data_IF_791958453563
#
_entry.id   IF_791958453563
#
_cell.length_a   1.000
_cell.length_b   1.000
_cell.length_c   1.000
_cell.angle_alpha   90.00
_cell.angle_beta   90.00
_cell.angle_gamma   90.00
#
_symmetry.space_group_name_H-M   'P 1'
#
loop_
_entity.id
_entity.type
_entity.pdbx_description
1 polymer ?
#
# COMPACT_ATOMS: atom_id res chain seq x y z
N UNK A 1 -11.59 -14.43 -31.05
CA UNK A 1 -11.06 -12.93 -30.00
C UNK A 1 -9.98 -12.53 -31.23
N UNK A 2 -9.91 -10.79 -31.00
CA UNK A 2 -8.63 -10.29 -31.57
C UNK A 2 -7.46 -10.83 -30.73
N UNK A 3 -6.45 -10.92 -31.57
CA UNK A 3 -5.11 -10.55 -31.18
C UNK A 3 -4.99 -10.07 -29.62
N UNK A 4 -5.45 -8.67 -29.99
CA UNK A 4 -5.58 -7.30 -28.60
C UNK A 4 -6.07 -8.21 -26.92
N UNK A 5 -6.97 -8.79 -27.88
CA UNK A 5 -8.11 -9.04 -26.80
C UNK A 5 -7.63 -10.57 -26.24
N UNK A 6 -6.75 -11.48 -26.70
CA UNK A 6 -6.14 -12.79 -26.32
C UNK A 6 -4.66 -11.87 -25.73
N UNK A 7 -4.27 -11.01 -25.87
CA UNK A 7 -2.79 -10.25 -24.85
C UNK A 7 -3.81 -9.73 -23.73
N UNK A 8 -4.43 -9.32 -23.57
CA UNK A 8 -5.39 -8.23 -22.45
C UNK A 8 -5.73 -10.00 -21.50
N UNK A 9 -6.40 -10.69 -22.08
CA UNK A 9 -6.69 -11.59 -21.45
C UNK A 9 -5.36 -12.45 -20.68
N UNK A 10 -4.59 -12.57 -21.15
CA UNK A 10 -3.52 -13.12 -20.74
C UNK A 10 -2.29 -12.02 -19.79
N UNK A 11 -2.78 -10.62 -19.99
CA UNK A 11 -2.17 -10.20 -18.84
C UNK A 11 -2.73 -10.02 -17.44
N UNK A 12 -4.12 -10.32 -17.52
CA UNK A 12 -4.97 -10.48 -16.18
C UNK A 12 -4.96 -12.07 -16.08
N UNK A 13 -5.21 -12.65 -16.52
CA UNK A 13 -5.88 -13.93 -15.91
C UNK A 13 -4.86 -15.42 -16.70
N UNK A 14 -3.73 -14.63 -16.47
CA UNK A 14 -2.51 -16.02 -16.53
C UNK A 14 -2.28 -17.06 -15.65
N UNK A 15 -2.91 -18.13 -15.89
CA UNK A 15 -2.83 -19.35 -14.75
C UNK A 15 -1.57 -19.53 -14.20
N UNK A 16 -2.14 -19.12 -12.76
CA UNK A 16 -0.77 -19.65 -11.60
C UNK A 16 -1.11 -19.57 -10.35
N UNK A 17 -0.22 -20.44 -9.44
CA UNK A 17 -0.46 -21.20 -8.66
C UNK A 17 -1.23 -20.64 -7.29
N UNK A 18 -1.88 -21.16 -6.40
CA UNK A 18 -2.93 -19.88 -5.74
C UNK A 18 -1.51 -19.83 -4.14
N UNK A 19 -0.81 -20.46 -4.17
CA UNK A 19 0.56 -20.20 -3.41
C UNK A 19 1.13 -18.93 -3.01
N UNK A 20 0.90 -17.84 -4.80
CA UNK A 20 1.60 -16.77 -4.09
C UNK A 20 0.41 -15.84 -3.66
N UNK A 21 -0.40 -15.67 -4.68
CA UNK A 21 -1.66 -14.85 -3.78
C UNK A 21 -1.77 -15.22 -1.94
N UNK A 22 -1.90 -16.65 -1.66
CA UNK A 22 -2.50 -16.79 -0.01
C UNK A 22 -0.91 -16.42 0.36
N UNK A 23 0.40 -16.61 -0.28
CA UNK A 23 1.34 -16.18 0.40
C UNK A 23 1.14 -14.18 0.91
N UNK A 24 0.83 -13.90 -0.24
CA UNK A 24 0.72 -12.38 -0.34
C UNK A 24 -0.55 -12.13 0.42
N UNK A 25 -1.60 -12.79 1.20
CA UNK A 25 -2.27 -12.36 1.63
C UNK A 25 -1.83 -12.40 3.70
N UNK A 26 -1.18 -13.75 3.69
CA UNK A 26 -0.62 -14.16 4.94
C UNK A 26 0.69 -12.75 5.47
N UNK A 27 1.16 -12.32 4.67
CA UNK A 27 2.23 -11.19 4.59
C UNK A 27 1.38 -9.86 5.00
N UNK A 28 0.73 -9.17 3.77
CA UNK A 28 -0.06 -8.28 3.97
C UNK A 28 -0.67 -7.99 5.30
N UNK A 29 -1.67 -9.09 5.46
CA UNK A 29 -2.78 -9.30 6.73
C UNK A 29 -1.76 -9.18 8.15
N UNK A 30 -0.84 -9.86 7.91
CA UNK A 30 0.28 -9.97 9.67
C UNK A 30 0.84 -8.78 9.46
N UNK A 31 1.14 -8.12 8.68
CA UNK A 31 1.83 -6.94 8.71
C UNK A 31 1.04 -5.46 8.65
N UNK A 32 -0.33 -5.78 8.23
CA UNK A 32 -1.04 -4.47 8.49
C UNK A 32 -1.73 -4.92 10.30
N UNK A 33 -1.72 -6.04 10.62
CA UNK A 33 -2.12 -6.52 12.08
C UNK A 33 -0.89 -5.97 12.81
N UNK A 34 0.47 -6.31 12.11
CA UNK A 34 1.20 -6.06 13.54
C UNK A 34 1.17 -4.14 13.55
N UNK A 35 1.20 -3.80 12.58
CA UNK A 35 1.19 -2.07 12.62
C UNK A 35 -0.13 -1.57 13.29
N UNK A 36 -1.08 -1.93 12.90
CA UNK A 36 -2.39 -1.49 13.11
C UNK A 36 -2.62 -2.36 15.09
N UNK A 37 -2.26 -2.91 15.30
CA UNK A 37 -2.25 -3.42 16.74
C UNK A 37 -2.10 -2.56 18.11
N UNK A 38 -0.81 -1.76 17.67
CA UNK A 38 -0.76 -0.37 18.53
C UNK A 38 -1.53 0.95 17.89
N UNK A 39 -2.23 1.25 17.02
CA UNK A 39 -2.69 2.61 17.33
C UNK A 39 -4.02 2.25 17.69
N UNK A 40 -4.52 3.78 18.06
CA UNK A 40 -5.85 3.41 18.63
C UNK A 40 -6.83 4.41 18.00
N UNK A 41 -7.85 3.97 17.47
CA UNK A 41 -8.86 5.13 16.53
C UNK A 41 -10.07 5.88 17.56
N UNK A 42 -9.64 5.24 18.99
CA UNK A 42 -11.23 6.09 19.84
C UNK A 42 -10.56 7.36 20.13
N UNK A 43 -9.26 7.73 20.06
CA UNK A 43 -9.24 8.98 20.73
C UNK A 43 -10.26 10.09 19.07
N UNK A 44 -10.56 9.60 17.98
CA UNK A 44 -10.99 10.53 17.25
C UNK A 44 -12.17 10.51 17.58
N UNK A 45 -13.17 9.86 18.90
CA UNK A 45 -14.35 10.56 19.54
C UNK A 45 -13.97 11.68 20.12
N UNK A 46 -12.93 12.17 20.88
CA UNK A 46 -12.74 13.46 21.57
C UNK A 46 -12.67 14.71 20.58
N UNK A 47 -12.38 14.61 19.58
CA UNK A 47 -12.14 15.44 18.65
C UNK A 47 -13.22 16.66 18.56
N UNK A 48 -13.23 17.94 18.90
CA UNK A 48 -13.93 18.74 18.99
C UNK A 48 -15.21 18.45 17.57
N UNK A 49 -16.37 18.28 17.39
CA UNK A 49 -17.01 18.66 16.21
C UNK A 49 -17.10 19.62 15.18
N UNK A 50 -16.43 21.03 15.76
CA UNK A 50 -16.56 21.83 14.57
C UNK A 50 -15.44 21.32 13.92
N UNK A 51 -14.36 20.93 13.85
CA UNK A 51 -13.30 20.31 12.68
C UNK A 51 -13.90 19.10 11.90
N UNK A 52 -15.45 18.83 12.20
CA UNK A 52 -15.92 17.65 11.44
C UNK A 52 -16.09 18.62 9.80
N UNK A 53 -15.40 18.03 9.04
CA UNK A 53 -16.05 18.40 6.99
C UNK A 53 -15.39 16.82 6.78
N UNK A 54 -16.15 16.46 6.71
CA UNK A 54 -16.61 15.02 6.25
C UNK A 54 -16.45 15.00 4.75
N UNK A 55 -15.13 13.97 4.56
CA UNK A 55 -15.14 13.55 3.29
C UNK A 55 -16.22 13.08 2.17
N UNK A 56 -16.46 13.12 0.65
CA UNK A 56 -17.12 12.52 -0.10
C UNK A 56 -17.72 11.37 0.26
N UNK A 57 -16.97 10.83 0.98
CA UNK A 57 -17.66 9.05 0.99
C UNK A 57 -18.33 8.88 2.23
N UNK A 58 -18.11 9.73 3.15
CA UNK A 58 -18.50 9.91 4.55
C UNK A 58 -19.97 10.61 4.04
N UNK A 59 -19.94 11.75 3.79
CA UNK A 59 -21.08 12.28 2.95
C UNK A 59 -22.51 12.08 2.74
N UNK A 60 -21.96 10.73 1.71
CA UNK A 60 -22.33 10.39 0.62
C UNK A 60 -22.85 9.29 1.89
N UNK A 61 -22.54 8.28 2.25
CA UNK A 61 -22.76 7.33 3.21
C UNK A 61 -23.44 8.17 4.78
N UNK A 62 -23.49 9.16 5.35
CA UNK A 62 -24.39 10.02 6.06
C UNK A 62 -23.56 8.94 7.13
N UNK A 63 -22.04 9.01 6.68
CA UNK A 63 -21.45 8.29 8.60
C UNK A 63 -20.59 9.46 9.17
N UNK A 64 -21.34 8.97 10.17
CA UNK A 64 -20.33 9.91 11.65
C UNK A 64 -19.83 9.48 12.44
N UNK A 65 -18.79 10.40 13.18
CA UNK A 65 -18.06 9.88 14.59
C UNK A 65 -19.08 9.13 15.34
N UNK A 66 -18.14 8.14 15.94
CA UNK A 66 -19.51 7.53 16.85
C UNK A 66 -18.62 7.39 17.98
N UNK A 67 -19.17 6.99 19.38
CA UNK A 67 -18.84 7.12 20.96
C UNK A 67 -16.64 6.50 21.09
N UNK A 68 -16.36 6.90 21.33
CA UNK A 68 -15.31 5.92 21.90
C UNK A 68 -15.42 4.21 22.05
N UNK A 69 -16.30 4.19 22.97
CA UNK A 69 -16.95 3.08 22.98
C UNK A 69 -17.44 1.69 22.22
N UNK A 70 -17.88 2.63 20.71
CA UNK A 70 -18.12 1.81 19.91
C UNK A 70 -16.82 1.67 18.89
N UNK A 71 -16.43 2.98 18.91
CA UNK A 71 -14.75 2.95 18.31
C UNK A 71 -14.02 1.69 18.47
N UNK A 72 -13.64 1.41 20.10
CA UNK A 72 -13.08 0.55 20.31
C UNK A 72 -13.39 -0.85 20.25
N UNK A 73 -15.10 -1.41 20.18
CA UNK A 73 -15.62 -2.68 19.73
C UNK A 73 -15.13 -2.50 18.25
N UNK A 74 -15.63 -1.26 17.16
CA UNK A 74 -15.02 -1.38 15.68
C UNK A 74 -13.41 -1.80 15.56
N UNK A 75 -12.64 -1.13 16.21
CA UNK A 75 -11.21 -1.45 15.91
C UNK A 75 -10.97 -2.87 16.67
N UNK A 76 -11.44 -3.38 17.49
CA UNK A 76 -11.11 -4.65 18.35
C UNK A 76 -11.47 -5.63 17.04
N UNK A 77 -12.68 -5.66 16.90
CA UNK A 77 -13.25 -6.70 15.53
C UNK A 77 -12.72 -6.51 14.35
N UNK A 78 -11.99 -5.20 13.88
CA UNK A 78 -11.04 -5.31 12.83
C UNK A 78 -10.09 -5.55 12.95
N UNK A 79 -9.34 -5.72 13.44
CA UNK A 79 -7.64 -6.22 14.15
C UNK A 79 -8.23 -7.50 13.97
N UNK A 80 -9.00 -7.91 15.09
CA UNK A 80 -9.36 -9.85 14.71
C UNK A 80 -9.54 -9.58 13.46
N UNK A 81 -10.67 -9.13 12.72
CA UNK A 81 -10.64 -9.32 11.02
C UNK A 81 -8.96 -9.18 10.15
N UNK A 82 -8.32 -8.35 10.48
CA UNK A 82 -6.87 -8.95 10.11
C UNK A 82 -6.18 -9.82 10.33
N UNK A 83 -6.09 -10.45 12.02
CA UNK A 83 -5.37 -11.62 11.88
C UNK A 83 -6.10 -12.94 11.94
N UNK A 84 -7.16 -12.72 12.03
CA UNK A 84 -8.13 -14.16 11.09
C UNK A 84 -7.94 -14.07 9.62
N UNK A 85 -7.60 -12.87 8.59
CA UNK A 85 -7.36 -12.96 7.53
C UNK A 85 -6.16 -13.08 7.43
N UNK A 86 -4.95 -12.47 8.17
CA UNK A 86 -3.74 -13.72 7.74
C UNK A 86 -3.73 -15.08 8.31
N UNK A 87 -4.13 -15.32 8.96
CA UNK A 87 -3.99 -17.09 9.42
C UNK A 87 -5.17 -17.80 8.14
N UNK A 88 -5.92 -16.63 7.61
CA UNK A 88 -6.53 -17.72 6.66
C UNK A 88 -7.94 -18.46 6.93
N UNK A 89 -8.17 -18.10 8.08
CA UNK A 89 -9.80 -18.62 9.05
C UNK A 89 -11.06 -17.25 8.76
N UNK A 90 -11.86 -18.27 8.25
CA UNK A 90 -13.45 -17.26 7.67
C UNK A 90 -12.72 -16.36 6.64
N UNK A 91 -12.13 -16.76 5.52
CA UNK A 91 -11.39 -15.51 4.78
C UNK A 91 -12.04 -14.68 4.19
N UNK A 92 -13.14 -15.41 3.38
CA UNK A 92 -13.83 -14.41 2.39
C UNK A 92 -14.84 -13.17 3.79
N UNK A 93 -15.60 -13.98 5.13
CA UNK A 93 -15.65 -12.63 5.84
C UNK A 93 -15.01 -11.82 6.91
N UNK A 94 -13.40 -12.45 7.03
CA UNK A 94 -12.54 -12.06 7.27
C UNK A 94 -11.78 -10.90 6.94
N UNK A 95 -11.42 -10.74 5.26
CA UNK A 95 -11.20 -9.84 4.28
C UNK A 95 -12.22 -9.07 4.05
N UNK A 96 -13.85 -9.38 4.00
CA UNK A 96 -14.48 -8.59 3.74
C UNK A 96 -14.83 -7.54 4.89
N UNK A 97 -15.07 -8.14 6.28
CA UNK A 97 -14.79 -7.42 7.29
C UNK A 97 -13.49 -6.33 7.35
N UNK A 98 -12.70 -6.59 7.25
CA UNK A 98 -11.35 -5.54 7.26
C UNK A 98 -11.22 -4.79 6.36
N UNK A 99 -11.86 -4.81 5.22
CA UNK A 99 -12.00 -3.80 4.02
C UNK A 99 -13.38 -2.60 4.64
N UNK A 100 -14.63 -3.55 5.19
CA UNK A 100 -15.64 -2.35 5.51
C UNK A 100 -15.44 -1.64 6.75
N UNK A 101 -14.79 -2.63 7.62
CA UNK A 101 -14.17 -2.06 9.04
C UNK A 101 -13.13 -0.61 8.52
N UNK A 102 -12.30 -1.09 8.00
CA UNK A 102 -10.98 -0.70 7.57
C UNK A 102 -11.50 0.85 6.66
N UNK A 103 -12.62 0.75 5.91
CA UNK A 103 -12.89 2.16 5.17
C UNK A 103 -13.28 2.75 6.35
N UNK A 104 -14.22 2.22 7.27
CA UNK A 104 -14.75 3.38 8.17
C UNK A 104 -13.68 4.00 8.68
N UNK A 105 -13.04 3.36 9.97
CA UNK A 105 -11.70 3.45 11.30
C UNK A 105 -10.63 4.20 10.32
N UNK A 106 -10.03 3.67 9.00
CA UNK A 106 -8.88 4.81 8.04
C UNK A 106 -9.72 5.90 7.81
N UNK A 107 -10.71 6.03 7.14
CA UNK A 107 -11.34 6.99 6.68
C UNK A 107 -11.61 8.10 8.25
N UNK A 108 -11.79 7.54 8.87
CA UNK A 108 -12.31 8.68 9.87
C UNK A 108 -11.36 9.73 10.64
N UNK A 109 -10.00 9.83 10.37
CA UNK A 109 -9.24 10.73 10.45
C UNK A 109 -9.50 11.90 9.22
N UNK A 110 -9.59 11.65 7.92
CA UNK A 110 -9.77 12.73 6.92
C UNK A 110 -10.60 13.54 6.92
N UNK A 111 -12.09 13.31 8.04
CA UNK A 111 -12.96 14.14 8.13
C UNK A 111 -12.55 15.53 8.81
N UNK A 112 -11.63 15.65 9.41
CA UNK A 112 -10.94 16.57 10.56
C UNK A 112 -10.36 17.86 9.81
N UNK A 113 -10.46 18.08 8.58
CA UNK A 113 -9.76 19.26 8.07
C UNK A 113 -8.60 18.80 7.20
N UNK A 114 -8.29 17.89 7.15
CA UNK A 114 -7.21 17.05 6.50
C UNK A 114 -6.83 15.82 6.11
N UNK A 115 -6.90 15.92 4.52
CA UNK A 115 -7.04 14.19 3.87
C UNK A 115 -5.35 14.00 3.50
N UNK A 116 -4.72 12.60 4.33
CA UNK A 116 -3.88 12.39 4.34
C UNK A 116 -3.97 11.00 3.27
N UNK A 117 -2.79 11.04 2.33
CA UNK A 117 -2.76 9.96 0.89
C UNK A 117 -2.22 8.71 1.02
N UNK A 118 -1.68 8.64 2.62
CA UNK A 118 -1.07 7.06 3.27
C UNK A 118 -2.20 5.98 3.12
N UNK A 119 -3.61 6.17 3.50
CA UNK A 119 -4.04 4.86 3.39
C UNK A 119 -5.23 4.61 2.72
N UNK A 120 -4.95 5.52 1.43
CA UNK A 120 -5.74 4.84 0.37
C UNK A 120 -5.53 3.86 -0.63
N UNK A 121 -4.31 3.52 -0.79
CA UNK A 121 -4.08 2.36 -1.16
C UNK A 121 -4.10 1.03 -0.33
N UNK A 122 -3.91 0.73 0.96
CA UNK A 122 -3.95 -0.02 2.10
C UNK A 122 -6.17 -0.49 1.52
N UNK A 123 -6.31 0.70 2.05
CA UNK A 123 -7.83 0.30 1.83
C UNK A 123 -8.25 -0.31 0.26
N UNK A 124 -7.64 -0.04 -0.24
CA UNK A 124 -7.61 -0.14 -2.01
C UNK A 124 -7.28 -1.93 -2.49
N UNK A 125 -6.43 -2.39 -1.24
CA UNK A 125 -5.97 -3.51 -1.38
C UNK A 125 -6.66 -4.91 -0.54
N UNK A 126 -7.08 -3.81 0.63
CA UNK A 126 -8.36 -4.91 1.45
C UNK A 126 -9.43 -5.01 0.48
N UNK A 127 -9.62 -4.10 -0.41
CA UNK A 127 -11.16 -4.20 -1.43
C UNK A 127 -10.65 -5.32 -2.22
N UNK A 128 -9.53 -4.84 -2.85
CA UNK A 128 -9.40 -6.43 -3.43
C UNK A 128 -8.93 -7.46 -3.42
N UNK A 129 -8.52 -7.85 -2.28
CA UNK A 129 -8.48 -9.15 -1.04
C UNK A 129 -9.80 -9.85 -0.71
N UNK A 130 -10.90 -8.65 -0.39
CA UNK A 130 -11.94 -9.01 -0.24
C UNK A 130 -13.09 -9.83 -1.17
N UNK A 131 -12.74 -9.93 -2.71
CA UNK A 131 -13.21 -10.19 -3.10
C UNK A 131 -11.95 -11.09 -4.12
N UNK A 132 -11.08 -11.11 -3.99
CA UNK A 132 -10.07 -12.36 -4.32
C UNK A 132 -10.35 -13.87 -3.89
N UNK A 133 -9.64 -14.30 -4.82
CA UNK A 133 -9.92 -15.67 -4.12
C UNK A 133 -8.36 -16.42 -3.16
N UNK A 134 -7.70 -15.45 -2.21
CA UNK A 134 -6.67 -15.43 -1.40
C UNK A 134 -6.85 -16.86 -0.54
N UNK A 135 -7.71 -17.05 0.22
CA UNK A 135 -7.91 -18.01 0.80
C UNK A 135 -8.07 -19.83 0.76
N UNK A 136 -7.79 -19.96 -0.92
CA UNK A 136 -7.48 -21.04 -1.81
C UNK A 136 -5.64 -21.80 -1.62
N UNK A 137 -4.97 -20.64 -0.96
CA UNK A 137 -3.75 -21.57 0.07
C UNK A 137 -3.22 -20.56 0.77
N UNK A 138 -2.31 -21.82 1.69
CA UNK A 138 -2.08 -20.93 2.82
C UNK A 138 -2.80 -21.10 4.05
N UNK A 139 -3.84 -20.79 3.97
CA UNK A 139 -5.45 -20.73 4.78
C UNK A 139 -6.00 -21.93 5.74
N UNK A 140 -6.39 -21.97 6.84
CA UNK A 140 -6.94 -22.96 8.04
C UNK A 140 -8.18 -23.32 7.21
N UNK A 141 -9.10 -22.11 6.39
CA UNK A 141 -10.29 -22.69 6.37
C UNK A 141 -10.01 -24.03 5.25
N UNK A 142 -8.82 -24.70 4.82
CA UNK A 142 -8.39 -25.74 4.19
C UNK A 142 -8.81 -26.93 5.08
N UNK A 143 -8.17 -26.98 6.04
CA UNK A 143 -8.18 -28.06 6.76
C UNK A 143 -9.79 -28.45 7.57
N UNK A 144 -10.69 -27.44 7.17
CA UNK A 144 -12.58 -27.90 6.58
C UNK A 144 -12.85 -28.02 5.73
N UNK A 145 -12.25 -28.06 4.52
CA UNK A 145 -12.70 -27.86 3.61
C UNK A 145 -12.41 -29.11 2.65
N UNK A 146 -13.13 -29.75 2.64
CA UNK A 146 -12.58 -31.02 1.58
C UNK A 146 -12.50 -30.87 -0.03
N UNK A 147 -11.86 -29.36 -0.30
CA UNK A 147 -11.30 -29.17 -1.57
C UNK A 147 -10.43 -30.17 -2.00
N UNK A 148 -10.45 -31.02 -2.92
CA UNK A 148 -9.64 -31.25 -3.22
C UNK A 148 -8.89 -30.74 -5.09
N UNK A 149 -7.18 -30.84 -4.91
CA UNK A 149 -7.40 -30.35 -6.32
C UNK A 149 -7.39 -28.94 -6.47
N UNK A 150 -6.55 -28.02 -6.22
CA UNK A 150 -6.55 -26.45 -6.37
C UNK A 150 -5.76 -26.50 -7.66
N UNK A 151 -6.80 -26.66 -8.87
CA UNK A 151 -5.69 -26.10 -9.82
C UNK A 151 -5.61 -24.69 -10.51
N UNK A 152 -3.86 -24.25 -11.23
CA UNK A 152 -3.67 -22.95 -11.37
C UNK A 152 -5.05 -22.22 -12.06
N UNK A 153 -4.80 -21.31 -11.91
CA UNK A 153 -6.52 -19.95 -12.70
C UNK A 153 -5.76 -18.66 -12.60
N UNK A 154 -6.06 -18.32 -13.42
CA UNK A 154 -5.91 -16.80 -13.26
C UNK A 154 -6.66 -16.00 -12.08
N UNK A 155 -7.90 -16.30 -11.82
CA UNK A 155 -7.87 -16.12 -10.36
C UNK A 155 -7.51 -15.58 -9.39
N UNK A 156 -6.08 -15.85 -9.32
CA UNK A 156 -4.78 -15.90 -8.62
C UNK A 156 -3.89 -14.96 -8.66
N UNK A 157 -3.86 -14.69 -10.22
CA UNK A 157 -2.98 -13.33 -10.70
C UNK A 157 -3.69 -11.77 -10.85
N UNK A 158 -5.24 -11.81 -11.27
CA UNK A 158 -5.24 -10.33 -11.48
C UNK A 158 -5.50 -9.70 -10.20
N UNK A 159 -5.52 -10.31 -8.80
CA UNK A 159 -5.48 -9.78 -7.77
C UNK A 159 -4.70 -8.36 -7.73
N UNK A 160 -2.72 -9.98 -7.58
CA UNK A 160 -1.40 -9.15 -7.53
C UNK A 160 -1.37 -7.98 -8.34
N UNK A 161 -1.78 -8.10 -9.92
CA UNK A 161 -1.28 -7.39 -10.93
C UNK A 161 -2.21 -5.93 -10.84
N UNK A 162 -3.52 -6.09 -10.17
CA UNK A 162 -4.22 -4.83 -9.76
C UNK A 162 -3.52 -4.03 -8.97
N UNK A 163 -3.13 -4.84 -7.69
CA UNK A 163 -2.04 -3.87 -6.58
C UNK A 163 -0.81 -3.48 -7.18
N UNK A 164 -0.28 -4.07 -8.28
CA UNK A 164 0.88 -3.64 -9.21
C UNK A 164 0.33 -2.36 -9.65
N UNK A 165 -0.85 -2.41 -10.87
CA UNK A 165 -1.44 -1.24 -11.39
C UNK A 165 -1.39 -0.29 -10.62
N UNK A 166 -2.09 -0.55 -9.45
CA UNK A 166 -2.69 0.60 -8.61
C UNK A 166 -1.27 1.14 -7.75
N UNK A 167 -0.62 0.80 -7.19
CA UNK A 167 1.14 1.25 -6.95
C UNK A 167 1.59 1.85 -7.99
N UNK A 168 1.96 1.37 -9.27
CA UNK A 168 2.43 1.86 -10.29
C UNK A 168 1.61 3.62 -10.90
N UNK A 169 0.14 3.39 -10.71
CA UNK A 169 -0.16 4.90 -10.97
C UNK A 169 -0.08 5.87 -10.16
N UNK A 170 -0.12 5.11 -8.55
CA UNK A 170 0.01 6.28 -7.23
C UNK A 170 1.45 7.08 -7.76
N UNK A 171 2.39 6.43 -7.99
CA UNK A 171 3.91 6.87 -8.11
C UNK A 171 4.15 7.55 -9.65
N UNK A 172 3.28 6.97 -10.63
CA UNK A 172 3.45 7.65 -11.80
C UNK A 172 2.63 9.39 -11.93
N UNK A 173 1.40 9.40 -11.03
CA UNK A 173 0.37 10.12 -10.59
C UNK A 173 1.91 11.24 -10.10
N UNK A 174 2.47 10.73 -8.95
CA UNK A 174 3.48 11.91 -7.97
C UNK A 174 4.36 12.59 -8.95
N UNK A 175 5.10 11.78 -10.03
CA UNK A 175 5.87 12.15 -10.85
C UNK A 175 5.10 13.04 -12.07
N UNK A 176 3.93 12.84 -12.23
CA UNK A 176 3.36 13.35 -13.20
C UNK A 176 3.34 14.86 -12.80
N UNK A 177 2.60 14.87 -11.06
CA UNK A 177 2.03 16.08 -10.63
C UNK A 177 3.35 17.21 -10.34
N UNK A 178 4.83 16.75 -9.93
CA UNK A 178 6.09 17.07 -10.02
C UNK A 178 6.13 18.20 -10.83
N UNK A 179 6.05 17.27 -12.20
CA UNK A 179 6.32 18.07 -13.80
C UNK A 179 5.31 19.05 -13.79
N UNK A 180 4.33 18.90 -13.51
CA UNK A 180 3.33 19.53 -14.34
C UNK A 180 2.79 21.36 -13.41
N UNK A 181 3.58 21.03 -12.02
CA UNK A 181 3.32 22.29 -11.31
C UNK A 181 4.24 23.11 -11.49
N UNK A 182 5.59 22.07 -11.44
CA UNK A 182 7.35 23.05 -11.59
C UNK A 182 8.05 22.85 -12.48
N UNK A 183 7.80 21.83 -13.40
CA UNK A 183 8.54 21.57 -14.76
C UNK A 183 9.56 20.89 -13.94
N UNK A 184 10.84 21.48 -15.33
CA UNK A 184 12.31 20.93 -14.74
C UNK A 184 12.62 21.66 -13.25
N UNK A 185 12.00 22.57 -13.04
CA UNK A 185 12.57 23.08 -11.81
C UNK A 185 12.67 22.37 -10.79
N UNK A 186 11.75 21.48 -10.47
CA UNK A 186 11.48 20.32 -9.82
C UNK A 186 12.55 19.78 -9.56
N UNK A 187 13.69 19.66 -10.05
CA UNK A 187 14.77 19.04 -10.41
C UNK A 187 15.94 19.59 -10.45
N UNK A 188 15.80 20.97 -11.44
CA UNK A 188 17.25 21.14 -11.18
C UNK A 188 16.95 22.96 -10.29
N UNK A 189 16.51 22.95 -9.72
CA UNK A 189 16.29 24.06 -9.15
C UNK A 189 16.59 23.89 -7.02
N UNK A 190 16.58 24.35 -5.92
CA UNK A 190 17.16 24.28 -5.06
C UNK A 190 15.94 23.75 -4.44
N UNK A 191 14.79 23.30 -5.03
CA UNK A 191 13.42 22.32 -4.21
C UNK A 191 13.77 21.19 -3.32
N UNK A 192 14.75 20.57 -3.49
CA UNK A 192 15.11 19.61 -2.42
C UNK A 192 16.03 19.58 -1.53
N UNK A 193 16.81 20.66 -1.10
CA UNK A 193 17.53 20.89 -0.90
C UNK A 193 16.78 22.03 0.50
N UNK A 194 15.88 23.00 -0.16
CA UNK A 194 15.19 23.99 0.59
C UNK A 194 14.37 23.08 1.55
N UNK A 195 13.51 22.05 0.84
CA UNK A 195 12.43 20.38 1.87
C UNK A 195 13.27 19.99 2.89
N UNK A 196 14.40 19.77 2.83
CA UNK A 196 15.55 18.83 3.24
C UNK A 196 15.16 19.51 4.68
N UNK A 197 15.78 21.03 4.39
CA UNK A 197 15.78 21.74 5.64
C UNK A 197 14.73 22.63 6.36
N UNK A 198 13.77 22.47 5.41
CA UNK A 198 12.56 22.99 5.97
C UNK A 198 12.01 21.21 6.89
N UNK A 199 11.63 20.53 6.20
CA UNK A 199 11.44 19.44 6.98
C UNK A 199 12.29 19.10 8.70
N UNK A 200 13.20 19.61 8.95
CA UNK A 200 14.16 19.18 10.60
C UNK A 200 13.04 20.63 11.08
N UNK A 201 12.44 21.45 10.49
CA UNK A 201 11.78 22.19 11.23
C UNK A 201 10.16 21.66 11.83
N UNK A 202 10.11 20.07 11.52
CA UNK A 202 8.49 19.75 11.96
C UNK A 202 7.42 20.27 11.00
N UNK A 203 7.97 20.42 9.89
CA UNK A 203 6.93 20.54 8.50
C UNK A 203 6.23 19.19 8.49
N UNK A 204 6.60 18.29 8.39
CA UNK A 204 6.03 17.02 7.47
C UNK A 204 5.20 16.49 8.41
N UNK A 205 4.46 15.61 8.57
CA UNK A 205 3.72 14.59 9.18
C UNK A 205 4.32 14.05 10.37
N UNK A 206 5.66 14.04 10.54
CA UNK A 206 7.06 12.78 10.75
C UNK A 206 8.07 13.47 10.71
N UNK A 207 8.74 13.50 11.73
CA UNK A 207 10.15 14.06 11.79
C UNK A 207 11.00 12.77 11.43
N UNK A 208 12.53 13.30 10.26
CA UNK A 208 13.28 12.86 9.97
C UNK A 208 14.04 11.85 11.07
N UNK A 209 14.43 10.87 10.69
CA UNK A 209 14.93 9.91 11.40
C UNK A 209 16.61 10.00 11.98
N UNK A 210 17.12 10.89 10.83
CA UNK A 210 18.63 11.44 11.31
C UNK A 210 18.25 12.77 10.84
N UNK A 211 19.82 13.73 11.33
CA UNK A 211 19.57 14.94 10.56
C UNK A 211 20.83 15.28 9.47
N UNK A 212 20.93 14.19 8.99
CA UNK A 212 21.92 13.61 7.82
C UNK A 212 21.05 14.77 6.77
N UNK A 213 19.71 15.09 6.64
CA UNK A 213 18.99 15.79 5.15
C UNK A 213 19.58 17.37 5.37
N UNK A 214 20.42 17.85 6.50
CA UNK A 214 20.93 19.29 6.39
C UNK A 214 22.49 18.87 6.20
N UNK A 215 23.08 18.02 6.01
CA UNK A 215 24.54 18.01 5.41
C UNK A 215 24.20 17.74 4.00
N UNK A 216 23.02 17.06 3.75
CA UNK A 216 22.63 17.07 1.91
C UNK A 216 22.16 17.94 1.07
N UNK A 217 21.60 19.14 2.01
CA UNK A 217 21.05 20.12 1.42
C UNK A 217 22.47 21.16 1.05
N UNK A 218 23.48 21.31 1.65
CA UNK A 218 24.45 21.93 1.28
C UNK A 218 24.89 21.63 -0.06
N UNK A 219 24.70 20.34 -0.53
CA UNK A 219 25.39 20.02 -1.85
C UNK A 219 24.15 20.21 -2.88
N UNK A 220 24.47 21.17 -3.71
CA UNK A 220 23.13 21.57 -4.60
C UNK A 220 23.27 19.97 -5.51
N UNK A 221 24.28 19.27 -6.04
CA UNK A 221 24.47 18.66 -7.12
C UNK A 221 24.11 17.24 -7.13
N UNK A 222 24.34 16.93 -5.39
CA UNK A 222 23.53 15.76 -5.08
C UNK A 222 21.94 15.67 -4.70
N UNK A 223 21.28 16.70 -4.29
CA UNK A 223 20.10 16.97 -4.47
C UNK A 223 19.07 17.02 -5.98
N UNK A 224 20.12 17.78 -6.43
CA UNK A 224 19.09 17.66 -8.36
C UNK A 224 19.58 16.50 -8.54
N UNK A 225 20.21 15.45 -8.90
CA UNK A 225 20.51 14.21 -9.14
C UNK A 225 19.63 12.88 -8.30
N UNK A 226 19.19 13.53 -6.63
CA UNK A 226 18.54 12.57 -6.38
C UNK A 226 16.89 12.53 -6.51
N UNK A 227 16.82 14.34 -6.48
CA UNK A 227 15.71 14.99 -7.27
C UNK A 227 15.07 14.11 -8.91
N UNK A 228 15.96 14.10 -9.52
CA UNK A 228 15.98 13.47 -10.92
C UNK A 228 15.67 12.03 -10.78
N UNK A 229 16.35 11.48 -10.19
CA UNK A 229 16.14 10.21 -9.86
C UNK A 229 14.75 9.65 -9.14
N UNK A 230 14.60 10.68 -8.05
CA UNK A 230 13.26 10.10 -8.33
C UNK A 230 11.89 10.64 -8.97
N UNK A 231 11.92 11.91 -10.11
CA UNK A 231 11.16 11.78 -10.84
C UNK A 231 11.47 10.79 -11.70
N UNK A 232 12.86 9.91 -12.48
CA UNK A 232 12.54 9.21 -13.46
C UNK A 232 11.94 7.64 -12.83
N UNK A 233 12.15 7.24 -11.31
CA UNK A 233 11.59 6.10 -11.14
C UNK A 233 10.22 6.21 -10.91
N UNK A 234 9.55 7.50 -10.70
CA UNK A 234 8.35 7.73 -10.39
C UNK A 234 7.41 7.72 -12.15
N UNK A 235 7.93 8.21 -13.27
CA UNK A 235 7.39 8.11 -14.40
C UNK A 235 7.49 6.81 -14.82
N UNK A 236 8.70 5.78 -14.54
CA UNK A 236 9.06 4.78 -15.09
C UNK A 236 8.54 3.78 -14.41
N UNK A 237 7.74 4.06 -12.91
CA UNK A 237 6.59 3.04 -12.46
C UNK A 237 5.74 2.03 -13.46
N UNK A 238 5.31 2.69 -13.91
CA UNK A 238 4.19 1.87 -15.04
C UNK A 238 5.00 0.88 -16.22
N UNK A 239 6.00 1.01 -16.24
CA UNK A 239 7.32 0.07 -17.18
C UNK A 239 7.30 -0.92 -15.95
N UNK A 240 7.44 -0.98 -15.06
CA UNK A 240 7.89 -1.95 -13.40
C UNK A 240 6.22 -3.25 -13.44
N UNK A 241 5.07 -2.72 -14.43
CA UNK A 241 4.18 -3.66 -14.43
C UNK A 241 4.17 -4.74 -15.94
N UNK A 242 4.47 -4.00 -16.86
CA UNK A 242 4.50 -4.81 -17.55
C UNK A 242 5.80 -5.59 -18.30
N UNK A 243 6.82 -5.20 -17.55
CA UNK A 243 8.38 -5.60 -17.91
C UNK A 243 9.09 -6.16 -16.56
N UNK A 244 9.44 -7.27 -16.66
CA UNK A 244 10.47 -7.90 -15.81
C UNK A 244 11.90 -7.72 -15.48
N UNK A 245 12.38 -7.17 -16.41
CA UNK A 245 13.55 -6.30 -16.21
C UNK A 245 13.22 -4.70 -15.63
N UNK A 246 12.54 -4.23 -15.88
CA UNK A 246 11.81 -2.63 -15.20
C UNK A 246 11.63 -3.12 -14.11
N UNK A 247 10.66 -3.90 -13.48
CA UNK A 247 10.90 -4.20 -12.29
C UNK A 247 11.66 -4.49 -11.67
N UNK A 248 12.46 -4.89 -11.92
CA UNK A 248 13.85 -5.58 -10.82
C UNK A 248 14.30 -4.44 -10.88
N UNK A 249 14.54 -3.31 -11.43
CA UNK A 249 14.98 -1.94 -10.85
C UNK A 249 14.39 -0.87 -10.08
N UNK A 250 13.23 -0.76 -10.77
CA UNK A 250 12.32 0.12 -10.96
C UNK A 250 11.62 0.01 -9.34
N UNK A 251 10.93 -1.13 -9.27
CA UNK A 251 10.63 -1.67 -7.28
C UNK A 251 11.49 -1.35 -6.50
N UNK A 252 12.56 -1.68 -6.51
CA UNK A 252 13.66 -1.12 -5.32
C UNK A 252 13.87 -0.26 -5.14
N UNK A 253 13.99 0.77 -6.78
CA UNK A 253 14.30 2.38 -6.38
C UNK A 253 13.04 2.61 -6.07
N UNK A 254 11.98 2.92 -6.17
CA UNK A 254 10.92 3.37 -5.67
C UNK A 254 10.78 2.78 -3.81
N UNK A 255 11.18 1.82 -3.58
CA UNK A 255 11.20 1.09 -2.19
C UNK A 255 12.45 2.18 -1.49
N UNK A 256 13.25 1.89 -2.21
CA UNK A 256 14.54 2.85 -1.44
C UNK A 256 14.23 4.35 -1.21
N UNK A 257 13.42 5.15 -2.27
CA UNK A 257 13.44 6.41 -2.42
C UNK A 257 12.32 6.84 -1.33
N UNK A 258 11.54 5.77 -1.06
CA UNK A 258 10.79 6.24 0.26
C UNK A 258 11.05 5.87 1.46
N UNK A 259 12.03 4.44 1.73
CA UNK A 259 13.16 4.67 3.01
C UNK A 259 13.71 5.98 3.18
N UNK A 260 14.47 6.17 2.26
CA UNK A 260 15.05 7.65 1.64
C UNK A 260 14.23 8.78 2.46
N UNK A 261 13.10 9.08 1.70
CA UNK A 261 11.79 10.03 2.45
C UNK A 261 11.62 9.76 4.25
N UNK A 262 11.63 8.87 4.56
CA UNK A 262 11.49 8.47 5.67
C UNK A 262 12.47 9.02 6.65
N UNK A 263 13.84 8.55 6.45
CA UNK A 263 15.23 8.30 6.79
C UNK A 263 15.53 10.14 7.08
N UNK A 264 15.64 10.85 6.04
CA UNK A 264 16.08 12.14 5.87
C UNK A 264 14.82 13.71 5.45
N UNK A 265 14.03 12.93 5.61
CA UNK A 265 12.70 14.25 4.42
C UNK A 265 11.64 14.10 6.01
N UNK A 266 11.26 12.63 6.48
CA UNK A 266 10.35 12.60 7.88
C UNK A 266 9.10 11.98 7.43
N UNK A 267 8.41 12.10 6.29
CA UNK A 267 7.38 11.33 5.76
C UNK A 267 7.43 10.44 5.63
N UNK A 268 6.35 8.97 6.55
CA UNK A 268 6.65 8.00 6.52
C UNK A 268 5.39 7.42 5.85
N UNK A 269 5.78 6.45 4.69
CA UNK A 269 4.61 5.52 3.96
C UNK A 269 4.25 4.23 4.47
N UNK A 270 3.87 4.23 5.65
CA UNK A 270 3.81 2.44 6.44
C UNK A 270 3.56 1.72 5.19
N UNK A 271 2.13 2.40 5.56
CA UNK A 271 0.64 1.43 5.29
C UNK A 271 1.30 1.12 3.28
N UNK A 272 1.78 2.13 2.76
CA UNK A 272 2.48 1.71 1.45
C UNK A 272 3.68 0.65 1.22
N UNK A 273 4.27 0.42 2.45
CA UNK A 273 5.63 -0.40 2.42
C UNK A 273 5.32 -1.87 2.65
N UNK A 274 4.03 -2.11 3.10
CA UNK A 274 3.20 -3.22 3.57
C UNK A 274 3.06 -3.66 2.12
N UNK A 275 2.09 -2.73 1.09
CA UNK A 275 2.17 -3.01 0.01
C UNK A 275 3.07 -3.99 -1.14
N UNK A 276 4.65 -3.59 -0.60
CA UNK A 276 5.47 -4.28 -1.72
C UNK A 276 5.39 -5.82 -1.39
N UNK A 277 4.85 -6.53 -0.77
CA UNK A 277 4.69 -7.93 -0.67
C UNK A 277 4.08 -8.68 -1.70
N UNK A 278 3.09 -7.83 -2.67
CA UNK A 278 2.57 -8.43 -3.65
C UNK A 278 3.46 -8.16 -4.64
N UNK A 279 4.67 -7.62 -4.62
CA UNK A 279 6.03 -7.33 -5.98
C UNK A 279 7.08 -8.60 -5.34
N UNK A 280 6.87 -9.53 -4.17
CA UNK A 280 7.80 -10.11 -4.23
C UNK A 280 7.58 -11.39 -4.96
N UNK A 281 8.32 -12.71 -5.38
CA UNK A 281 8.15 -13.51 -6.11
C UNK A 281 8.12 -15.00 -5.35
N UNK A 282 7.02 -14.84 -4.17
CA UNK A 282 6.74 -15.98 -3.26
C UNK A 282 6.76 -17.30 -3.77
N UNK A 283 6.14 -17.64 -4.96
CA UNK A 283 5.85 -19.10 -5.66
C UNK A 283 7.35 -19.63 -6.00
N UNK A 284 8.24 -18.57 -6.35
CA UNK A 284 9.96 -18.83 -6.75
C UNK A 284 10.58 -19.29 -5.28
N UNK A 285 10.21 -18.45 -4.70
CA UNK A 285 10.97 -18.71 -3.07
C UNK A 285 10.48 -19.86 -2.18
N UNK A 286 9.11 -19.91 -2.36
CA UNK A 286 8.53 -21.30 -1.89
C UNK A 286 9.45 -22.65 -2.84
N UNK A 287 9.73 -22.63 -3.84
CA UNK A 287 9.83 -23.73 -4.49
C UNK A 287 11.92 -24.14 -4.74
N UNK A 288 12.32 -22.81 -4.58
CA UNK A 288 13.68 -23.08 -3.92
C UNK A 288 13.85 -23.98 -2.62
N UNK A 289 12.88 -23.28 -1.02
CA UNK A 289 13.09 -23.28 0.15
C UNK A 289 12.75 -25.39 -0.50
N UNK A 290 11.91 -25.71 -1.30
CA UNK A 290 11.55 -27.02 -1.11
C UNK A 290 12.88 -28.47 -2.20
N UNK A 291 13.32 -27.34 -2.87
CA UNK A 291 14.27 -27.85 -3.23
C UNK A 291 15.54 -28.13 -2.77
N UNK A 292 15.78 -27.34 -1.48
CA UNK A 292 16.99 -27.36 -0.67
C UNK A 292 16.95 -28.12 0.66
N UNK A 293 15.68 -28.87 0.73
CA UNK A 293 15.57 -29.83 2.03
C UNK A 293 15.35 -31.24 1.33
#
# INVERSE_FOLDING_TARGET
MTPLAQLWQRFWFRPTSPANLGMCRVCFFGAAFVYYCTQDFSAWASVSPVFWDPIVAFRFLNLRVTSSGTLIVLQTVWKVALALSCVGLATRVGTATAFVLGGYLLGLPHNFGKIHHYDALLLIVLGIMAVARCGDAWSLDRLWSKRDGVVPSGEYWWPVRLVWLMMSLVFFASGVAKLRTSGLAWIFSDNLAITLVQNQYHRAHSDPLVSWGLALARHAQWCRALAALTVLSELSAPLAVVSGWARAVVVPALFAIQVGIRVVLGPSFDQFMICYVFWVPWSRLLRISASSR
#
